data_IF_800582027528
#
_entry.id   IF_800582027528
#
_cell.length_a   1.000
_cell.length_b   1.000
_cell.length_c   1.000
_cell.angle_alpha   90.00
_cell.angle_beta   90.00
_cell.angle_gamma   90.00
#
_symmetry.space_group_name_H-M   'P 1'
#
loop_
_entity.id
_entity.type
_entity.pdbx_description
1 polymer ?
#
# COMPACT_ATOMS: atom_id res chain seq x y z
N UNK A 1 7.30 16.58 -13.48
CA UNK A 1 7.08 15.43 -14.20
C UNK A 1 5.24 15.22 -13.38
N UNK A 2 4.99 14.95 -12.34
CA UNK A 2 3.27 14.77 -11.93
C UNK A 2 2.48 15.83 -12.22
N UNK A 3 2.67 17.34 -12.35
CA UNK A 3 2.14 18.17 -12.82
C UNK A 3 1.87 18.26 -13.92
N UNK A 4 2.64 17.44 -14.91
CA UNK A 4 2.33 17.35 -16.35
C UNK A 4 0.81 16.73 -16.07
N UNK A 5 0.72 15.14 -15.97
CA UNK A 5 -0.40 14.81 -15.57
C UNK A 5 -2.00 15.95 -15.11
N UNK A 6 -1.40 16.83 -14.48
CA UNK A 6 -2.73 17.97 -13.93
C UNK A 6 -2.56 18.73 -14.92
N UNK A 7 -2.29 18.61 -16.14
CA UNK A 7 -2.08 19.60 -16.90
C UNK A 7 -1.15 21.05 -17.60
N UNK A 8 -0.14 20.70 -16.82
CA UNK A 8 0.50 21.42 -16.43
C UNK A 8 2.03 20.70 -17.25
N UNK A 9 1.76 21.77 -18.30
CA UNK A 9 2.69 20.04 -19.41
C UNK A 9 4.23 20.57 -19.02
N UNK A 10 5.00 20.00 -19.26
CA UNK A 10 6.46 19.86 -19.23
C UNK A 10 6.87 19.99 -20.49
N UNK A 11 7.52 21.43 -20.64
CA UNK A 11 8.02 21.57 -21.93
C UNK A 11 8.89 20.74 -22.54
N UNK A 12 8.48 20.65 -23.76
CA UNK A 12 9.75 19.04 -24.80
C UNK A 12 9.05 17.84 -23.97
N UNK A 13 8.63 17.55 -23.25
CA UNK A 13 8.13 16.15 -22.56
C UNK A 13 7.56 15.34 -23.85
N UNK A 14 8.27 14.27 -23.77
CA UNK A 14 8.06 13.08 -25.31
C UNK A 14 6.39 12.68 -25.20
N UNK A 15 6.04 12.51 -26.37
CA UNK A 15 4.49 12.08 -26.16
C UNK A 15 4.31 10.76 -25.27
N UNK A 16 5.19 10.16 -24.97
CA UNK A 16 4.92 9.03 -24.88
C UNK A 16 4.59 8.84 -22.96
N UNK A 17 5.42 10.55 -22.53
CA UNK A 17 5.07 10.62 -21.38
C UNK A 17 3.33 10.38 -20.97
N UNK A 18 2.60 11.06 -21.87
CA UNK A 18 0.67 10.95 -21.90
C UNK A 18 0.35 9.77 -21.37
N UNK A 19 0.76 9.07 -21.97
CA UNK A 19 0.36 7.15 -21.77
C UNK A 19 1.15 6.68 -20.47
N UNK A 20 1.91 7.30 -19.99
CA UNK A 20 2.85 6.51 -18.41
C UNK A 20 1.64 6.72 -17.19
N UNK A 21 1.78 5.50 -16.76
CA UNK A 21 1.01 5.35 -15.58
C UNK A 21 1.80 6.15 -14.35
N UNK A 22 1.12 6.33 -12.88
CA UNK A 22 2.00 6.75 -12.14
C UNK A 22 0.81 5.72 -10.74
N UNK A 23 2.06 4.74 -10.42
CA UNK A 23 1.90 3.55 -9.59
C UNK A 23 2.55 3.85 -8.12
N UNK A 24 1.34 3.48 -7.42
CA UNK A 24 1.86 3.25 -5.90
C UNK A 24 2.52 1.90 -5.58
N UNK A 25 3.53 1.73 -4.96
CA UNK A 25 3.55 0.21 -4.19
C UNK A 25 4.11 0.54 -2.32
N UNK A 26 3.18 -0.08 -1.62
CA UNK A 26 3.77 -0.51 -0.28
C UNK A 26 3.73 -2.01 0.14
N UNK A 27 4.24 -2.02 1.38
CA UNK A 27 4.24 -3.52 1.96
C UNK A 27 4.65 -3.24 2.94
N UNK A 28 3.43 -4.09 3.82
CA UNK A 28 3.77 -4.60 5.73
C UNK A 28 4.48 -5.68 5.47
N UNK A 29 5.13 -5.76 6.55
CA UNK A 29 5.91 -6.85 6.72
C UNK A 29 5.32 -7.16 8.74
N UNK A 30 5.52 -8.37 8.43
CA UNK A 30 5.30 -9.35 10.61
C UNK A 30 6.26 -8.12 11.29
N UNK A 31 6.16 -7.78 12.20
CA UNK A 31 7.00 -7.02 13.58
C UNK A 31 7.88 -8.31 14.33
N UNK A 32 7.71 -9.35 13.98
CA UNK A 32 8.71 -10.43 14.16
C UNK A 32 9.20 -10.81 13.68
N UNK A 33 10.46 -11.53 13.66
CA UNK A 33 11.48 -12.35 12.81
C UNK A 33 10.69 -13.55 12.62
N UNK A 34 10.93 -13.93 11.53
CA UNK A 34 11.95 -13.42 10.09
C UNK A 34 11.51 -12.43 9.16
N UNK A 35 10.52 -11.67 9.92
CA UNK A 35 9.04 -10.26 8.99
C UNK A 35 8.87 -10.46 7.70
N UNK A 36 7.89 -11.69 7.39
CA UNK A 36 7.79 -11.96 6.24
C UNK A 36 6.85 -11.01 5.73
N UNK A 37 6.61 -10.44 4.55
CA UNK A 37 5.51 -9.69 4.15
C UNK A 37 3.96 -10.27 4.60
N UNK A 38 3.45 -9.70 5.06
CA UNK A 38 2.14 -10.43 5.21
C UNK A 38 1.10 -9.05 4.27
N UNK A 39 1.52 -8.33 3.75
CA UNK A 39 0.02 -7.36 2.78
C UNK A 39 1.42 -6.66 1.44
N UNK A 40 0.45 -6.24 0.43
CA UNK A 40 1.21 -5.74 -0.45
C UNK A 40 -0.08 -4.75 -1.29
N UNK A 41 -0.21 -3.20 -1.14
CA UNK A 41 -0.80 -2.36 -1.49
C UNK A 41 -0.23 -2.18 -3.03
N UNK A 42 -0.99 -1.45 -3.98
CA UNK A 42 -0.85 -1.34 -5.16
C UNK A 42 -1.73 -0.31 -5.21
N UNK A 43 -1.70 1.11 -5.34
CA UNK A 43 -2.24 1.81 -6.34
C UNK A 43 -2.10 2.29 -7.36
N UNK A 44 -3.08 2.78 -8.67
CA UNK A 44 -2.78 3.37 -10.08
C UNK A 44 -3.17 4.49 -10.10
N UNK A 45 -2.55 5.45 -10.45
CA UNK A 45 -3.17 6.50 -10.88
C UNK A 45 -2.98 7.09 -12.81
N UNK A 46 -3.91 6.54 -13.24
CA UNK A 46 -4.18 6.77 -14.65
C UNK A 46 -4.87 7.81 -15.54
N UNK A 47 -4.83 9.20 -15.07
CA UNK A 47 -5.38 9.86 -15.23
C UNK A 47 -4.40 11.27 -15.33
N UNK A 48 -3.97 11.68 -16.80
CA UNK A 48 -3.91 12.82 -17.44
C UNK A 48 -5.08 13.16 -17.86
N UNK A 49 -4.45 14.50 -16.93
CA UNK A 49 -5.66 15.72 -17.08
C UNK A 49 -5.14 16.59 -18.76
N UNK A 50 -6.20 16.38 -20.07
CA UNK A 50 -5.41 17.98 -20.62
C UNK A 50 -5.65 19.06 -20.05
N UNK A 51 -4.48 19.83 -20.52
CA UNK A 51 -4.81 21.28 -20.52
C UNK A 51 -5.82 22.08 -20.58
N UNK A 52 -6.16 22.89 -19.77
CA UNK A 52 -7.59 23.58 -19.62
C UNK A 52 -8.37 22.97 -19.47
N UNK A 53 -8.96 21.75 -18.73
CA UNK A 53 -9.39 21.21 -18.08
C UNK A 53 -9.57 20.96 -16.51
N UNK A 54 -10.88 21.55 -16.14
CA UNK A 54 -10.36 21.91 -14.71
C UNK A 54 -10.11 20.75 -13.70
N UNK A 55 -9.05 20.61 -12.78
CA UNK A 55 -8.66 19.40 -12.23
C UNK A 55 -9.46 19.45 -10.78
N UNK A 56 -10.24 20.19 -10.42
CA UNK A 56 -10.68 20.66 -9.32
C UNK A 56 -9.84 21.49 -7.98
N UNK A 57 -10.76 21.95 -7.24
CA UNK A 57 -9.89 22.72 -6.35
C UNK A 57 -9.19 21.47 -5.32
N UNK A 58 -9.86 20.48 -4.90
CA UNK A 58 -8.92 19.39 -4.58
C UNK A 58 -8.48 18.49 -5.24
N UNK A 59 -7.96 18.69 -6.29
CA UNK A 59 -7.80 17.44 -7.51
C UNK A 59 -8.67 16.39 -7.67
N UNK A 60 -10.22 16.70 -7.21
CA UNK A 60 -11.02 15.62 -7.43
C UNK A 60 -11.45 15.07 -8.61
N UNK A 61 -11.00 15.72 -9.79
CA UNK A 61 -11.18 15.25 -10.69
C UNK A 61 -9.92 14.22 -11.61
N UNK A 62 -8.53 14.62 -10.80
CA UNK A 62 -7.55 13.82 -11.22
C UNK A 62 -7.67 12.35 -10.07
N UNK A 63 -7.88 12.48 -9.15
CA UNK A 63 -8.06 11.61 -8.45
C UNK A 63 -9.03 10.56 -7.89
N UNK A 64 -10.54 10.75 -8.85
CA UNK A 64 -11.68 9.55 -9.16
C UNK A 64 -10.56 8.49 -10.40
N UNK A 65 -9.65 9.22 -10.40
CA UNK A 65 -8.92 7.55 -11.78
C UNK A 65 -7.97 7.32 -10.87
N UNK A 66 -8.01 7.47 -9.63
CA UNK A 66 -7.21 6.43 -8.64
C UNK A 66 -8.08 4.88 -8.84
N UNK A 67 -7.39 4.03 -8.85
CA UNK A 67 -7.69 2.59 -8.62
C UNK A 67 -6.63 1.69 -7.78
N UNK A 68 -7.00 1.16 -7.27
CA UNK A 68 -6.75 0.51 -5.63
C UNK A 68 -6.49 -1.17 -5.35
N UNK A 69 -6.02 -1.66 -5.04
CA UNK A 69 -5.66 -3.23 -4.48
C UNK A 69 -4.86 -3.21 -3.22
N UNK A 70 -5.15 -4.40 -2.59
CA UNK A 70 -4.55 -4.89 -1.41
C UNK A 70 -4.50 -6.34 -1.55
N UNK A 71 -3.26 -7.19 -1.40
CA UNK A 71 -2.89 -8.42 -1.66
C UNK A 71 -2.87 -9.14 0.15
N UNK A 72 -3.36 -9.86 0.82
CA UNK A 72 -2.72 -10.19 1.96
C UNK A 72 -2.32 -11.46 1.70
N UNK A 73 -1.10 -11.75 1.48
CA UNK A 73 -0.19 -13.04 1.58
C UNK A 73 -1.03 -14.66 2.42
N UNK A 74 -1.75 -15.30 1.52
CA UNK A 74 -2.13 -16.30 2.19
C UNK A 74 -1.02 -16.77 3.68
N UNK A 75 -0.05 -17.34 3.01
CA UNK A 75 1.16 -18.38 3.91
C UNK A 75 1.01 -17.17 5.31
N UNK A 76 1.21 -16.31 5.06
CA UNK A 76 1.14 -14.98 6.11
C UNK A 76 0.18 -14.30 6.40
N UNK A 77 -0.90 -14.14 5.85
CA UNK A 77 -2.09 -13.32 6.67
C UNK A 77 -2.72 -13.39 7.73
N UNK A 78 -2.10 -14.85 8.84
CA UNK A 78 -2.72 -15.37 10.16
C UNK A 78 -1.40 -13.88 10.69
N UNK A 79 -1.05 -13.83 10.69
CA UNK A 79 0.27 -12.92 11.47
C UNK A 79 -0.22 -11.43 11.40
N UNK A 80 -0.44 -11.09 12.43
CA UNK A 80 -1.04 -9.61 13.12
C UNK A 80 0.33 -8.99 13.58
N UNK A 81 0.25 -7.62 13.29
CA UNK A 81 1.12 -6.60 14.12
C UNK A 81 0.19 -6.25 15.17
N UNK A 82 0.98 -5.97 16.55
CA UNK A 82 0.51 -5.65 17.69
C UNK A 82 0.98 -4.42 18.26
N UNK A 83 2.17 -3.66 17.54
CA UNK A 83 2.90 -2.57 17.71
C UNK A 83 1.79 -1.35 17.79
N UNK A 84 1.92 0.23 18.94
CA UNK A 84 0.73 0.62 18.60
C UNK A 84 0.79 1.32 17.18
N UNK A 85 -0.38 1.33 16.35
CA UNK A 85 -0.32 1.60 15.35
C UNK A 85 -0.24 0.31 14.31
N UNK A 86 -0.25 -0.57 14.52
CA UNK A 86 -0.10 -1.77 13.34
C UNK A 86 -1.19 -1.43 12.34
N UNK A 87 -2.65 -1.06 12.84
CA UNK A 87 -3.67 -0.89 11.60
C UNK A 87 -4.65 -2.13 12.05
N UNK A 88 -5.10 -2.44 11.25
CA UNK A 88 -6.65 -3.41 11.06
C UNK A 88 -6.19 -4.26 9.51
N UNK A 89 -5.52 -5.36 8.90
CA UNK A 89 -5.59 -5.80 7.72
C UNK A 89 -6.88 -6.17 7.57
N UNK A 90 -7.81 -6.23 8.16
CA UNK A 90 -9.09 -6.34 7.51
C UNK A 90 -9.68 -5.10 6.93
N UNK A 91 -9.33 -4.48 7.39
CA UNK A 91 -9.65 -2.79 7.05
C UNK A 91 -9.64 -2.10 5.89
N UNK A 92 -9.14 -2.72 4.67
CA UNK A 92 -9.41 -2.09 3.26
C UNK A 92 -10.00 -1.04 2.97
N UNK A 93 -9.92 -0.02 2.90
CA UNK A 93 -11.15 1.27 2.83
C UNK A 93 -11.32 1.73 1.48
N UNK A 94 -10.62 1.34 0.75
CA UNK A 94 -10.42 2.07 -0.92
C UNK A 94 -11.18 0.40 -2.07
N UNK A 95 -11.33 -0.20 -1.58
CA UNK A 95 -11.93 -1.64 -2.43
C UNK A 95 -12.12 -2.94 -1.45
N UNK A 96 -11.88 -3.95 -2.21
CA UNK A 96 -11.69 -5.33 -1.37
C UNK A 96 -10.40 -5.55 -1.29
N UNK A 97 -10.00 -6.48 -0.10
CA UNK A 97 -8.62 -7.60 0.12
C UNK A 97 -8.67 -8.55 -0.56
N UNK A 98 -8.08 -8.90 -1.35
CA UNK A 98 -7.64 -10.68 -1.69
C UNK A 98 -6.40 -10.97 -1.41
N UNK A 99 -6.60 -12.52 -1.12
CA UNK A 99 -6.28 -13.56 -0.55
C UNK A 99 -4.91 -13.97 -1.85
N UNK A 100 -4.32 -14.03 -2.10
CA UNK A 100 -2.78 -14.81 -2.84
C UNK A 100 -2.13 -15.80 -2.58
N UNK A 101 -1.80 -16.64 -2.75
CA UNK A 101 -0.47 -17.45 -2.48
C UNK A 101 0.84 -16.36 -3.25
N UNK A 102 2.12 -16.87 -2.77
CA UNK A 102 3.16 -16.09 -3.10
C UNK A 102 3.46 -16.43 -4.69
N UNK A 103 2.93 -17.02 -5.72
CA UNK A 103 3.11 -17.09 -6.98
C UNK A 103 2.32 -16.06 -7.75
N UNK A 104 0.80 -16.52 -7.10
CA UNK A 104 -0.37 -14.88 -7.86
C UNK A 104 -0.06 -13.83 -7.53
N UNK A 105 0.76 -13.35 -6.15
CA UNK A 105 1.03 -12.27 -5.79
C UNK A 105 2.30 -11.82 -6.92
N UNK A 106 3.19 -12.54 -7.11
CA UNK A 106 4.53 -12.26 -8.51
C UNK A 106 4.07 -11.92 -10.03
N UNK A 107 2.97 -12.89 -9.98
CA UNK A 107 1.85 -12.43 -11.46
C UNK A 107 1.16 -11.47 -11.33
N UNK A 108 0.77 -11.03 -10.01
CA UNK A 108 0.00 -10.15 -10.05
C UNK A 108 0.76 -8.58 -10.51
N UNK A 109 2.08 -8.69 -9.60
CA UNK A 109 2.69 -7.52 -10.00
C UNK A 109 3.46 -7.38 -11.52
N UNK A 110 3.69 -9.07 -11.98
CA UNK A 110 4.20 -8.57 -12.96
C UNK A 110 3.17 -8.02 -14.21
N UNK A 111 1.91 -8.54 -14.33
CA UNK A 111 0.76 -8.02 -14.89
C UNK A 111 0.80 -6.74 -14.37
N UNK A 112 1.15 -5.85 -13.63
CA UNK A 112 0.73 -4.41 -13.63
C UNK A 112 1.80 -3.94 -14.05
N UNK A 113 3.42 -4.13 -13.74
CA UNK A 113 4.13 -3.20 -13.87
C UNK A 113 4.90 -3.95 -15.36
N UNK A 114 4.59 -4.81 -16.00
CA UNK A 114 4.63 -5.12 -17.52
C UNK A 114 3.65 -4.83 -18.46
N UNK A 115 2.74 -4.39 -17.97
CA UNK A 115 1.37 -3.82 -18.98
C UNK A 115 1.80 -2.98 -20.25
N UNK A 116 1.37 -3.26 -21.35
CA UNK A 116 1.35 -2.84 -22.62
C UNK A 116 0.52 -2.20 -23.18
N UNK A 117 0.70 -1.15 -24.00
CA UNK A 117 -0.35 -0.51 -24.22
C UNK A 117 -1.68 -0.79 -25.39
N UNK A 118 -0.75 -2.22 -26.43
CA UNK A 118 -1.47 -3.16 -26.66
C UNK A 118 -0.75 -4.80 -26.74
N UNK A 119 -1.11 -5.70 -27.48
CA UNK A 119 -0.91 -7.27 -27.76
C UNK A 119 0.24 -6.87 -28.45
N UNK A 120 1.40 -7.37 -27.40
CA UNK A 120 2.64 -7.13 -27.97
C UNK A 120 3.34 -5.67 -28.42
N UNK A 121 2.64 -4.90 -27.88
CA UNK A 121 3.08 -3.69 -28.25
C UNK A 121 4.09 -3.28 -27.14
N UNK A 122 4.87 -2.18 -26.85
CA UNK A 122 5.69 -1.54 -26.09
C UNK A 122 5.42 -1.66 -24.89
N UNK A 123 6.36 -1.58 -23.44
CA UNK A 123 5.54 -1.57 -21.86
C UNK A 123 4.95 -0.42 -21.60
N UNK A 124 4.03 0.14 -20.85
CA UNK A 124 3.50 1.05 -20.79
C UNK A 124 4.90 2.23 -19.52
N UNK A 125 5.02 3.27 -19.89
CA UNK A 125 6.24 3.62 -19.01
C UNK A 125 5.31 3.74 -17.44
N UNK A 126 6.17 3.54 -16.12
CA UNK A 126 5.55 3.73 -15.39
C UNK A 126 6.77 4.74 -14.30
N UNK A 127 5.80 5.49 -13.71
CA UNK A 127 6.38 6.58 -12.69
C UNK A 127 5.83 5.60 -11.25
N UNK A 128 7.23 5.01 -10.80
CA UNK A 128 6.87 4.56 -9.64
C UNK A 128 6.73 5.85 -7.94
N UNK A 129 5.94 5.57 -7.04
CA UNK A 129 5.92 6.68 -5.91
C UNK A 129 5.86 5.28 -4.87
N UNK A 130 6.34 5.99 -3.58
CA UNK A 130 5.99 5.41 -2.35
C UNK A 130 6.06 6.62 -1.30
N UNK A 131 6.34 6.07 -0.08
CA UNK A 131 6.70 6.67 0.81
C UNK A 131 7.27 5.90 1.98
N UNK A 132 8.78 6.29 1.32
CA UNK A 132 10.15 5.39 1.73
C UNK A 132 10.21 4.43 0.75
N UNK A 133 9.90 4.38 -0.35
CA UNK A 133 9.73 3.19 -1.44
C UNK A 133 10.81 2.00 -1.42
N UNK A 134 12.38 2.60 -1.05
CA UNK A 134 13.26 1.90 -1.19
C UNK A 134 13.34 0.74 -0.11
N UNK A 135 12.55 1.00 1.06
CA UNK A 135 12.29 -0.13 1.57
C UNK A 135 11.29 -1.33 1.12
N UNK A 136 10.46 -1.08 0.25
CA UNK A 136 9.22 -1.79 -0.08
C UNK A 136 9.73 -2.37 -1.86
N UNK A 137 10.61 -1.61 -2.25
CA UNK A 137 11.62 -2.49 -3.25
C UNK A 137 12.47 -3.16 -2.72
N UNK A 138 13.24 -3.29 -1.91
CA UNK A 138 13.96 -4.21 -1.52
C UNK A 138 12.96 -5.11 -0.35
N UNK A 139 11.98 -4.93 0.37
CA UNK A 139 10.98 -6.04 0.67
C UNK A 139 10.33 -7.48 0.10
N UNK A 140 10.05 -6.83 -1.82
CA UNK A 140 9.71 -7.22 -2.43
C UNK A 140 10.82 -8.38 -2.84
N UNK A 141 11.84 -7.87 -3.02
CA UNK A 141 13.36 -8.91 -3.48
C UNK A 141 13.60 -9.68 -2.51
N UNK A 142 13.94 -9.40 -1.52
CA UNK A 142 14.31 -10.20 -0.09
C UNK A 142 13.31 -11.30 0.56
N UNK A 143 11.75 -11.16 -0.25
CA UNK A 143 10.85 -11.92 0.82
C UNK A 143 9.93 -12.75 -0.75
N UNK A 144 9.99 -11.77 -1.79
CA UNK A 144 9.29 -12.71 -2.90
C UNK A 144 10.29 -12.92 -4.06
N UNK A 145 11.61 -12.52 -4.03
CA UNK A 145 12.35 -12.77 -5.16
C UNK A 145 11.99 -11.87 -6.57
N UNK A 146 10.79 -10.50 -6.43
CA UNK A 146 10.66 -10.15 -7.13
C UNK A 146 11.35 -8.50 -7.69
N UNK A 147 11.92 -8.34 -8.68
CA UNK A 147 13.08 -7.17 -8.98
C UNK A 147 11.80 -6.50 -9.40
N UNK A 148 11.14 -5.37 -9.09
CA UNK A 148 10.23 -4.67 -10.13
C UNK A 148 11.23 -3.58 -10.91
N UNK A 149 12.16 -3.48 -10.67
CA UNK A 149 13.48 -2.64 -11.42
C UNK A 149 14.18 -3.42 -12.52
N UNK A 150 14.24 -4.72 -12.18
CA UNK A 150 14.39 -5.46 -13.55
C UNK A 150 13.06 -5.77 -14.39
N UNK A 151 12.00 -5.32 -14.42
CA UNK A 151 10.68 -5.11 -15.42
C UNK A 151 11.12 -4.23 -16.56
N UNK A 152 12.16 -3.02 -16.49
CA UNK A 152 12.34 -2.10 -17.40
C UNK A 152 11.06 -1.48 -17.68
N UNK A 153 9.81 -1.30 -17.34
CA UNK A 153 8.81 -0.66 -17.15
C UNK A 153 9.09 0.75 -16.57
N UNK A 154 9.72 0.88 -15.42
CA UNK A 154 9.85 1.80 -14.69
C UNK A 154 10.92 3.13 -15.31
N UNK A 155 10.24 3.80 -15.73
CA UNK A 155 10.96 5.36 -16.08
C UNK A 155 11.55 6.37 -14.77
N UNK A 156 10.94 6.29 -13.64
CA UNK A 156 11.08 6.99 -12.90
C UNK A 156 10.72 7.01 -11.54
N UNK A 157 11.44 6.78 -10.24
CA UNK A 157 11.06 6.41 -8.67
C UNK A 157 10.47 8.22 -7.90
N UNK A 158 9.73 8.13 -7.60
CA UNK A 158 9.59 9.32 -6.34
C UNK A 158 8.80 8.93 -5.30
N UNK A 159 9.70 9.42 -4.22
CA UNK A 159 9.39 9.38 -2.82
C UNK A 159 8.95 10.31 -2.51
N UNK A 160 7.36 10.45 -1.50
CA UNK A 160 6.61 11.44 -1.02
C UNK A 160 7.40 11.81 0.14
N UNK A 161 8.34 11.34 0.77
CA UNK A 161 9.08 12.36 1.59
C UNK A 161 9.61 13.28 1.12
N UNK A 162 10.39 12.75 -0.09
CA UNK A 162 11.55 13.71 -0.89
C UNK A 162 11.13 14.66 -1.19
N UNK A 163 9.80 14.99 -1.77
CA UNK A 163 8.52 15.90 -2.48
C UNK A 163 8.03 16.86 -1.70
N UNK A 164 7.67 15.99 -0.27
CA UNK A 164 7.13 16.77 0.63
C UNK A 164 8.46 17.79 0.98
N UNK A 165 9.55 17.21 0.91
CA UNK A 165 10.73 17.82 1.66
C UNK A 165 10.95 19.60 0.27
N UNK A 166 10.05 19.72 -0.97
CA UNK A 166 10.27 20.52 -1.50
C UNK A 166 9.11 21.52 -1.19
N UNK A 167 8.02 21.16 -0.61
CA UNK A 167 6.93 22.45 -0.35
C UNK A 167 7.20 23.58 0.73
N UNK A 168 6.93 24.65 0.35
CA UNK A 168 7.30 25.84 1.24
C UNK A 168 6.41 25.67 2.34
N UNK A 169 5.53 25.32 2.85
CA UNK A 169 4.16 25.61 3.83
C UNK A 169 4.88 24.34 4.92
N UNK A 170 5.69 23.17 4.23
CA UNK A 170 5.65 22.11 5.09
C UNK A 170 7.61 22.32 5.53
N UNK A 171 7.84 24.00 5.53
CA UNK A 171 9.29 23.64 5.91
C UNK A 171 9.40 23.93 7.06
N UNK A 172 8.60 24.89 8.01
CA UNK A 172 8.24 24.82 9.20
C UNK A 172 8.29 24.04 10.25
N UNK A 173 7.60 22.77 9.66
CA UNK A 173 7.64 21.56 10.50
C UNK A 173 9.04 20.84 10.87
N UNK A 174 10.32 21.18 10.60
CA UNK A 174 11.44 20.68 10.56
C UNK A 174 11.96 21.50 11.50
N UNK A 175 11.66 22.37 12.33
CA UNK A 175 12.32 22.64 13.40
C UNK A 175 11.61 22.39 14.40
N UNK A 176 12.24 21.05 14.98
CA UNK A 176 11.87 21.02 16.07
C UNK A 176 12.68 19.52 16.64
N UNK A 177 13.86 19.46 17.08
CA UNK A 177 14.69 18.03 17.45
C UNK A 177 14.67 16.94 17.05
N UNK A 178 13.89 16.62 15.59
CA UNK A 178 13.73 15.25 15.14
C UNK A 178 15.04 15.18 14.29
N UNK A 179 15.89 14.40 14.03
CA UNK A 179 16.55 14.31 13.01
C UNK A 179 16.05 14.65 11.74
N UNK A 180 15.68 15.90 10.85
CA UNK A 180 14.80 16.09 10.10
C UNK A 180 15.33 16.02 8.47
N UNK A 181 15.01 14.70 8.51
CA UNK A 181 14.89 14.88 6.76
C UNK A 181 13.46 13.61 6.30
N UNK A 182 12.38 13.31 7.14
CA UNK A 182 11.61 12.33 6.56
C UNK A 182 10.30 12.92 7.75
N UNK A 183 9.37 12.95 6.57
CA UNK A 183 7.97 13.65 7.05
C UNK A 183 7.32 12.06 7.48
N UNK A 184 6.22 11.91 7.82
CA UNK A 184 5.41 10.53 8.42
C UNK A 184 4.43 11.23 7.18
N UNK A 185 3.71 9.95 6.85
CA UNK A 185 2.18 10.15 6.42
C UNK A 185 1.59 10.22 6.63
N UNK A 186 1.13 9.95 8.16
CA UNK A 186 0.02 10.96 8.93
C UNK A 186 0.18 12.29 9.12
N UNK A 187 1.52 12.90 9.20
CA UNK A 187 1.94 13.96 9.17
C UNK A 187 1.32 14.87 8.12
N UNK A 188 1.41 14.53 6.77
CA UNK A 188 1.11 15.05 5.58
C UNK A 188 -0.13 14.82 5.13
N UNK A 189 -0.95 13.71 5.88
CA UNK A 189 -2.65 13.62 5.68
C UNK A 189 -3.31 14.88 6.50
N UNK A 190 -2.53 15.22 7.49
CA UNK A 190 -2.89 15.99 8.57
C UNK A 190 -2.92 17.01 7.94
N UNK A 191 -1.86 17.93 7.29
CA UNK A 191 -1.76 18.85 6.50
C UNK A 191 -2.38 19.10 5.79
N UNK A 192 -3.09 18.14 5.08
CA UNK A 192 -3.96 18.79 4.04
C UNK A 192 -5.38 18.82 4.87
N UNK A 193 -5.39 18.16 5.93
CA UNK A 193 -6.83 18.11 6.66
C UNK A 193 -7.73 16.69 6.13
N UNK A 194 -6.44 15.91 5.71
CA UNK A 194 -7.51 14.53 5.51
C UNK A 194 -7.52 14.05 6.91
N UNK A 195 -8.79 13.10 6.93
CA UNK A 195 -9.12 12.50 8.33
C UNK A 195 -8.43 11.48 7.65
N UNK A 196 -7.38 10.90 8.58
CA UNK A 196 -6.96 9.47 8.96
C UNK A 196 -8.56 8.37 9.55
N UNK A 197 -8.07 7.27 8.25
CA UNK A 197 -9.15 6.43 8.45
C UNK A 197 -8.35 4.82 8.55
N UNK A 198 -8.96 4.15 9.39
CA UNK A 198 -8.29 2.74 9.21
C UNK A 198 -6.69 2.42 8.64
N UNK A 199 -5.86 3.30 9.22
CA UNK A 199 -4.35 3.55 8.71
C UNK A 199 -3.60 2.00 8.81
N UNK A 200 -2.67 2.15 7.71
CA UNK A 200 -1.77 0.56 8.08
C UNK A 200 -1.73 -0.54 7.95
N UNK A 201 -2.82 -0.43 6.71
CA UNK A 201 -3.35 -1.44 5.44
C UNK A 201 -2.31 -1.21 4.37
N UNK A 202 -0.90 -1.92 3.67
CA UNK A 202 -0.63 -1.67 2.30
C UNK A 202 -1.50 -1.06 1.74
N UNK A 203 -2.57 -1.77 1.29
CA UNK A 203 -3.91 -0.65 0.20
C UNK A 203 -3.93 0.61 1.01
N UNK A 204 -4.44 0.63 1.89
CA UNK A 204 -4.79 2.55 2.50
C UNK A 204 -3.72 3.34 1.83
N UNK A 205 -2.34 2.55 2.65
CA UNK A 205 -1.51 3.71 3.15
C UNK A 205 -0.48 3.83 1.30
N UNK A 206 -0.65 3.10 0.40
CA UNK A 206 -0.24 3.23 -0.97
C UNK A 206 -1.23 4.14 -2.10
N UNK A 207 -2.74 4.18 -1.25
CA UNK A 207 -3.76 4.96 -1.44
C UNK A 207 -3.72 6.29 -1.77
N UNK A 208 -3.37 6.64 -0.19
CA UNK A 208 -2.91 7.86 0.93
C UNK A 208 -2.04 8.13 0.16
N UNK A 209 -0.79 8.10 -0.38
CA UNK A 209 0.25 8.14 -0.75
C UNK A 209 0.41 8.80 -1.97
N UNK A 210 -0.74 8.29 -2.62
CA UNK A 210 -1.18 8.62 -4.21
C UNK A 210 -1.60 9.68 -4.33
N UNK A 211 -3.07 10.16 -3.13
CA UNK A 211 -3.56 11.02 -2.94
C UNK A 211 -2.62 12.44 -2.43
N UNK A 212 -1.86 11.97 -1.64
CA UNK A 212 -0.76 12.93 -1.27
C UNK A 212 0.40 13.48 -2.37
N UNK A 213 1.16 12.34 -3.47
CA UNK A 213 1.45 12.91 -4.12
C UNK A 213 0.98 13.95 -5.24
N UNK A 214 -0.22 13.51 -5.87
CA UNK A 214 -1.27 15.01 -6.49
C UNK A 214 -1.21 15.87 -5.55
N UNK A 215 -1.80 15.90 -4.70
CA UNK A 215 -2.19 17.30 -3.73
C UNK A 215 -0.20 18.10 -3.60
N UNK A 216 0.56 17.23 -3.49
CA UNK A 216 1.36 18.32 -2.89
C UNK A 216 2.03 18.53 -4.17
N UNK A 217 2.06 17.82 -5.16
CA UNK A 217 2.45 18.46 -6.34
C UNK A 217 1.44 19.59 -7.12
N UNK A 218 0.25 19.57 -6.90
CA UNK A 218 -0.75 20.81 -7.37
C UNK A 218 -0.31 22.03 -6.24
N UNK A 219 0.03 21.91 -5.10
CA UNK A 219 0.53 23.04 -3.94
C UNK A 219 2.07 23.55 -4.10
N UNK A 220 2.31 22.66 -4.99
CA UNK A 220 3.93 22.82 -4.75
C UNK A 220 4.98 24.45 -4.64
N UNK A 221 4.17 25.49 -5.38
CA UNK A 221 4.43 26.97 -5.39
C UNK A 221 3.53 27.43 -4.03
N UNK A 222 2.79 26.51 -3.26
CA UNK A 222 2.08 27.60 -2.61
C UNK A 222 2.89 27.39 -1.15
N UNK A 223 3.04 28.69 -0.79
CA UNK A 223 3.14 29.07 0.59
C UNK A 223 2.08 28.58 2.22
N UNK A 224 1.24 28.78 1.40
CA UNK A 224 -0.18 28.77 2.33
C UNK A 224 -0.39 27.88 2.64
N UNK A 225 -0.81 26.55 3.39
CA UNK A 225 -1.36 25.86 4.46
C UNK A 225 -2.70 25.64 3.43
N UNK A 226 -2.91 24.24 2.75
CA UNK A 226 -4.00 23.97 2.16
C UNK A 226 -5.30 23.90 3.24
N UNK A 227 -6.40 24.54 2.39
CA UNK A 227 -7.99 25.15 3.40
C UNK A 227 -8.80 23.18 3.70
N UNK A 228 -8.91 22.69 4.46
CA UNK A 228 -9.99 21.85 4.30
C UNK A 228 -10.96 21.91 3.60
N UNK A 229 -11.46 23.20 3.35
CA UNK A 229 -12.69 23.50 3.16
C UNK A 229 -12.15 24.66 1.92
N UNK A 230 -12.53 24.76 0.36
CA UNK A 230 -12.38 25.66 -0.32
C UNK A 230 -13.13 25.47 -1.39
N UNK A 231 -14.04 26.88 -2.03
CA UNK A 231 -15.14 26.86 -3.14
C UNK A 231 -16.06 25.81 -2.40
N UNK A 232 -16.61 26.32 -1.27
CA UNK A 232 -17.65 25.27 -0.42
C UNK A 232 -17.05 23.66 -0.81
N UNK A 233 -16.50 23.25 -1.43
CA UNK A 233 -16.05 21.57 -1.16
C UNK A 233 -14.88 21.32 -0.05
N UNK A 234 -15.49 20.23 1.03
CA UNK A 234 -14.61 19.80 2.17
C UNK A 234 -13.60 18.76 1.76
N UNK A 235 -12.67 18.72 1.52
CA UNK A 235 -11.60 17.28 1.26
C UNK A 235 -12.15 16.06 1.65
N UNK A 236 -12.62 16.12 2.82
CA UNK A 236 -13.18 14.71 3.43
C UNK A 236 -14.51 13.89 2.05
N UNK A 237 -15.44 15.54 1.76
CA UNK A 237 -16.04 14.80 0.79
C UNK A 237 -15.15 14.09 -0.36
N UNK A 238 -14.23 14.97 -0.74
CA UNK A 238 -13.10 14.08 -2.19
C UNK A 238 -12.93 12.46 -1.35
N UNK A 239 -12.61 12.77 -0.47
CA UNK A 239 -12.06 11.23 0.22
C UNK A 239 -12.70 10.39 -0.22
N UNK A 240 -14.05 10.77 0.35
CA UNK A 240 -15.20 9.99 0.48
C UNK A 240 -15.91 9.28 -1.40
N UNK A 241 -16.13 10.29 -1.89
CA UNK A 241 -16.20 10.03 -2.93
C UNK A 241 -15.38 9.01 -4.32
N UNK A 242 -14.29 9.24 -3.68
CA UNK A 242 -12.88 8.63 -3.74
C UNK A 242 -13.29 7.25 -3.37
N UNK A 243 -13.23 6.76 -2.22
CA UNK A 243 -13.29 5.59 -1.77
C UNK A 243 -14.31 4.64 -2.39
N UNK A 244 -15.84 5.52 -2.71
CA UNK A 244 -17.02 5.15 -3.48
C UNK A 244 -16.47 4.60 -4.86
N UNK A 245 -15.31 5.56 -5.18
CA UNK A 245 -15.27 5.00 -6.75
C UNK A 245 -14.23 4.10 -7.16
N UNK A 246 -13.17 3.75 -6.22
CA UNK A 246 -13.09 2.71 -6.09
C UNK A 246 -13.23 1.22 -5.14
N UNK A 247 -14.08 1.77 -4.44
CA UNK A 247 -14.99 0.08 -4.37
C UNK A 247 -16.00 -0.31 -5.40
N UNK A 248 -16.42 0.24 -6.38
CA UNK A 248 -16.88 -0.41 -7.37
C UNK A 248 -16.27 -0.61 -8.57
N UNK A 249 -15.23 0.14 -8.98
CA UNK A 249 -14.24 -0.74 -9.55
C UNK A 249 -13.90 -2.27 -9.32
N UNK A 250 -13.98 -3.08 -10.44
CA UNK A 250 -13.73 -4.46 -10.72
C UNK A 250 -12.04 -4.86 -9.77
N UNK A 251 -12.67 -5.79 -8.90
CA UNK A 251 -11.45 -6.23 -8.26
C UNK A 251 -9.68 -6.73 -9.17
N UNK A 252 -8.70 -6.60 -8.94
CA UNK A 252 -8.08 -7.23 -9.66
C UNK A 252 -8.15 -8.87 -9.87
N UNK A 253 -8.13 -9.42 -11.02
CA UNK A 253 -8.55 -11.15 -11.51
C UNK A 253 -7.89 -11.87 -10.75
N UNK A 254 -7.03 -11.73 -9.80
CA UNK A 254 -6.28 -12.89 -9.11
C UNK A 254 -6.49 -12.65 -7.44
N UNK A 255 -6.66 -13.93 -6.91
CA UNK A 255 -6.87 -14.75 -5.11
C UNK A 255 -7.70 -14.46 -5.08
N UNK A 256 -8.16 -14.74 -3.93
CA UNK A 256 -9.82 -15.23 -3.04
C UNK A 256 -10.19 -13.55 -2.65
N UNK A 257 -11.81 -13.62 -2.52
CA UNK A 257 -11.92 -12.35 -1.71
C UNK A 257 -12.13 -12.86 -0.29
N UNK A 258 -12.34 -14.06 -0.26
CA UNK A 258 -12.91 -14.97 1.20
C UNK A 258 -11.91 -16.10 1.50
N UNK A 259 -11.13 -15.69 2.49
CA UNK A 259 -10.44 -17.10 3.04
C UNK A 259 -9.83 -17.12 4.65
N UNK A 260 -9.84 -18.26 4.93
CA UNK A 260 -10.00 -18.48 6.19
C UNK A 260 -8.37 -18.24 6.56
N UNK A 261 -7.91 -16.81 7.47
CA UNK A 261 -6.71 -17.14 8.12
C UNK A 261 -6.48 -18.33 9.32
N UNK A 262 -7.86 -19.04 9.30
CA UNK A 262 -7.58 -19.98 10.49
C UNK A 262 -7.34 -21.64 10.06
N UNK A 263 -7.80 -21.43 9.23
CA UNK A 263 -8.28 -23.39 8.61
C UNK A 263 -7.81 -23.10 6.96
N UNK A 264 -6.97 -22.44 6.27
CA UNK A 264 -6.78 -21.91 4.96
C UNK A 264 -7.55 -22.38 3.99
N UNK A 265 -9.38 -22.16 4.08
CA UNK A 265 -10.08 -22.93 3.72
C UNK A 265 -10.58 -21.66 3.20
N UNK A 266 -11.24 -21.62 1.44
CA UNK A 266 -11.73 -20.17 0.70
C UNK A 266 -12.77 -20.73 1.56
N UNK A 267 -13.75 -19.27 0.63
CA UNK A 267 -15.27 -19.03 0.93
C UNK A 267 -15.87 -18.31 2.37
N UNK A 268 -15.42 -18.48 3.18
CA UNK A 268 -15.59 -17.77 5.01
C UNK A 268 -14.04 -17.29 5.71
N UNK A 269 -14.85 -16.26 6.46
CA UNK A 269 -13.67 -15.90 6.99
C UNK A 269 -13.26 -16.34 8.35
N UNK A 270 -12.16 -15.95 9.18
CA UNK A 270 -11.87 -16.73 10.15
C UNK A 270 -12.93 -16.73 11.33
N UNK A 271 -13.77 -15.28 11.46
CA UNK A 271 -14.93 -15.87 12.05
C UNK A 271 -16.25 -16.33 12.21
N UNK A 272 -16.25 -17.16 10.80
CA UNK A 272 -17.44 -18.04 10.39
C UNK A 272 -16.78 -19.79 10.10
N UNK A 273 -15.54 -19.36 10.15
CA UNK A 273 -14.66 -20.59 10.73
C UNK A 273 -15.30 -21.85 11.72
N UNK A 274 -15.53 -22.97 11.55
CA UNK A 274 -15.77 -23.94 12.36
C UNK A 274 -15.51 -25.04 12.31
N UNK A 275 -14.53 -24.98 11.71
CA UNK A 275 -13.42 -26.32 11.29
C UNK A 275 -12.47 -26.64 13.08
N UNK A 276 -13.09 -27.83 12.90
CA UNK A 276 -12.01 -28.84 14.32
C UNK A 276 -10.17 -28.55 13.85
N UNK A 277 -9.57 -28.00 14.80
CA UNK A 277 -8.30 -28.02 14.39
C UNK A 277 -7.23 -28.29 15.60
N UNK A 278 -6.28 -28.78 14.79
CA UNK A 278 -5.09 -29.15 16.02
C UNK A 278 -3.72 -28.54 15.98
N UNK A 279 -3.04 -28.24 16.85
CA UNK A 279 -1.54 -27.74 16.38
C UNK A 279 -1.04 -28.46 17.40
N UNK A 280 0.09 -29.56 16.69
CA UNK A 280 0.74 -30.97 17.23
C UNK A 280 1.87 -29.73 18.46
N UNK A 281 2.36 -28.90 18.10
CA UNK A 281 3.52 -28.16 18.45
C UNK A 281 2.98 -27.29 20.06
N UNK A 282 1.59 -27.23 19.82
CA UNK A 282 0.94 -26.29 20.89
C UNK A 282 0.21 -27.07 21.94
N UNK A 283 0.19 -28.51 21.63
CA UNK A 283 -0.24 -29.48 22.04
C UNK A 283 0.76 -30.26 22.92
N UNK A 284 1.77 -30.33 22.46
CA UNK A 284 2.96 -30.96 23.08
C UNK A 284 4.05 -30.13 23.73
N UNK A 285 3.68 -28.72 23.67
CA UNK A 285 4.01 -27.55 24.64
C UNK A 285 4.11 -27.62 25.75
N UNK A 286 5.42 -27.42 26.48
CA UNK A 286 5.65 -26.95 28.13
C UNK A 286 4.55 -25.52 28.56
N UNK A 287 4.49 -24.67 27.57
CA UNK A 287 3.75 -23.51 27.61
C UNK A 287 2.31 -24.03 28.03
N UNK A 288 1.74 -23.45 28.80
CA UNK A 288 0.12 -24.00 29.39
C UNK A 288 -0.44 -22.82 28.24
N UNK A 289 -0.06 -21.42 28.00
CA UNK A 289 -0.50 -20.59 27.11
C UNK A 289 -0.81 -21.32 25.52
N UNK A 290 0.14 -22.29 25.54
CA UNK A 290 0.60 -22.75 23.80
C UNK A 290 -0.73 -23.60 23.96
N UNK A 291 -0.70 -24.61 25.05
CA UNK A 291 -1.57 -25.49 24.89
C UNK A 291 -3.21 -25.30 25.39
N UNK A 292 -3.73 -23.91 25.61
CA UNK A 292 -4.65 -23.82 25.94
C UNK A 292 -5.47 -22.87 24.47
N UNK A 293 -4.37 -22.99 23.40
CA UNK A 293 -4.72 -22.14 22.32
C UNK A 293 -4.16 -23.03 21.24
N UNK A 294 -3.97 -24.62 21.39
CA UNK A 294 -3.37 -25.35 20.24
C UNK A 294 -4.33 -25.96 19.53
N UNK A 295 -6.00 -26.16 19.83
CA UNK A 295 -7.21 -25.85 19.00
C UNK A 295 -7.88 -25.32 17.83
N UNK A 296 -7.00 -23.53 18.03
CA UNK A 296 -7.70 -22.39 17.61
C UNK A 296 -7.14 -22.82 16.10
N UNK A 297 -6.00 -22.89 15.50
CA UNK A 297 -5.12 -23.00 14.56
C UNK A 297 -4.63 -24.17 13.99
N UNK A 298 -3.84 -24.37 12.76
CA UNK A 298 -3.53 -25.40 12.03
C UNK A 298 -1.74 -24.99 12.55
N UNK A 299 -1.14 -26.14 12.39
CA UNK A 299 0.27 -26.20 12.40
C UNK A 299 1.44 -25.15 11.99
N UNK A 300 0.92 -24.84 10.40
CA UNK A 300 1.68 -23.75 9.81
C UNK A 300 1.22 -22.03 10.03
N UNK A 301 -0.10 -21.80 10.89
CA UNK A 301 -0.39 -21.12 11.27
C UNK A 301 0.19 -20.72 13.02
N UNK A 302 1.00 -21.55 13.77
CA UNK A 302 1.26 -21.76 14.76
C UNK A 302 2.29 -20.47 15.17
N UNK A 303 1.67 -19.42 15.50
CA UNK A 303 2.76 -18.33 16.21
C UNK A 303 3.78 -18.48 17.24
N UNK A 304 3.44 -19.80 18.02
CA UNK A 304 4.38 -20.16 19.01
C UNK A 304 6.08 -20.52 17.83
N UNK A 305 5.31 -21.21 17.05
CA UNK A 305 6.04 -22.05 16.28
C UNK A 305 7.23 -21.32 15.34
N UNK A 306 6.02 -19.85 14.99
CA UNK A 306 7.16 -19.07 14.26
C UNK A 306 7.88 -17.99 15.18
N UNK A 307 7.90 -17.95 16.48
CA UNK A 307 8.33 -16.96 17.10
C UNK A 307 9.97 -17.94 17.66
N UNK A 308 9.82 -19.62 17.88
CA UNK A 308 10.85 -20.57 18.20
C UNK A 308 11.69 -20.32 16.73
N UNK A 309 11.33 -19.90 15.60
CA UNK A 309 12.62 -19.94 14.54
C UNK A 309 13.37 -18.40 14.70
N UNK A 310 12.67 -17.69 15.34
CA UNK A 310 13.61 -16.50 15.36
C UNK A 310 14.42 -16.39 16.86
N UNK A 311 14.24 -17.28 17.59
CA UNK A 311 15.17 -16.82 18.78
C UNK A 311 16.72 -17.75 18.27
N UNK A 312 17.62 -16.87 18.32
CA UNK A 312 18.97 -17.49 18.54
C UNK A 312 19.12 -19.03 19.16
N UNK A 313 19.34 -19.75 18.74
CA UNK A 313 19.94 -21.47 19.82
C UNK A 313 21.00 -20.58 21.08
N UNK A 314 20.60 -20.69 21.67
CA UNK A 314 21.63 -20.86 22.99
C UNK A 314 22.74 -21.71 22.31
N UNK A 315 24.20 -21.29 22.23
CA UNK A 315 25.20 -22.05 21.96
C UNK A 315 25.38 -22.60 22.90
N UNK A 316 25.18 -23.98 22.56
CA UNK A 316 25.16 -25.35 23.20
C UNK A 316 26.58 -25.89 22.74
N UNK A 317 27.39 -25.30 23.70
CA UNK A 317 28.97 -26.17 23.95
C UNK A 317 28.71 -25.93 25.32
#
# INVERSE_FOLDING_TARGET
ILRHFLGFLLPDAPSLLNSAIVLGLDTVRWENKPHPITEIGIAEWDGFINPGKDVGTHCENALINIRAAHMRLKLHAHLLNKQAGAGDPENFIFGKTVFVDEDTAKQALAVVFKRRDFENGPLVPVILIGHGIAADIANLKETLGVDVLAYHSIVKIIDTQALASTIPSLSYSRTAGHNATTISLQMLLAHFGIPIEAFNTAGNDVTYTLILAILLCYNDQSTAVPRPTQNNVHISTVIRNLKTVCSEQEALPFGDEKWCTRCSGVGHFRKECRTDLSCEYCVTSSSPKAQQTAYTHMVEKCLFKANLVGSPRPNSE
#
